data_IF_077209967618
#
_entry.id   IF_077209967618
#
_cell.length_a   1.000
_cell.length_b   1.000
_cell.length_c   1.000
_cell.angle_alpha   90.00
_cell.angle_beta   90.00
_cell.angle_gamma   90.00
#
_symmetry.space_group_name_H-M   'P 1'
#
loop_
_entity.id
_entity.type
_entity.pdbx_description
1 polymer ?
#
# COMPACT_ATOMS: atom_id res chain seq x y z
N UNK A 1 -74.74 -26.91 17.21
CA UNK A 1 -74.78 -28.43 16.95
C UNK A 1 -74.89 -28.75 15.44
N UNK A 2 -73.84 -30.27 15.08
CA UNK A 2 -73.52 -31.13 14.13
C UNK A 2 -72.20 -30.37 13.21
N UNK A 3 -71.49 -30.64 13.76
CA UNK A 3 -69.92 -31.12 13.12
C UNK A 3 -70.02 -32.19 11.68
N UNK A 4 -69.93 -31.59 10.73
CA UNK A 4 -69.43 -33.18 10.05
C UNK A 4 -68.31 -32.72 9.02
N UNK A 5 -67.39 -33.81 9.22
CA UNK A 5 -65.82 -34.12 9.00
C UNK A 5 -66.02 -33.93 7.31
N UNK A 6 -64.89 -33.16 6.52
CA UNK A 6 -64.34 -33.95 5.10
C UNK A 6 -63.09 -33.78 4.84
N UNK A 7 -62.17 -34.63 5.63
CA UNK A 7 -61.14 -35.09 4.80
C UNK A 7 -60.89 -35.31 3.02
N UNK A 8 -60.10 -34.72 2.15
CA UNK A 8 -60.01 -35.11 1.51
C UNK A 8 -58.17 -34.66 0.93
N UNK A 9 -57.20 -35.81 1.32
CA UNK A 9 -55.93 -35.75 -0.38
C UNK A 9 -55.42 -34.94 -0.50
N UNK A 10 -54.02 -35.60 0.23
CA UNK A 10 -52.56 -35.47 0.07
C UNK A 10 -52.00 -35.74 -1.21
N UNK A 11 -52.10 -35.11 -2.43
CA UNK A 11 -51.59 -36.19 -3.57
C UNK A 11 -49.87 -35.40 -3.54
N UNK A 12 -48.82 -36.07 -2.82
CA UNK A 12 -47.26 -35.99 -3.30
C UNK A 12 -47.46 -36.99 -4.13
N UNK A 13 -46.49 -35.89 -5.64
CA UNK A 13 -45.87 -36.42 -6.66
C UNK A 13 -44.31 -36.62 -6.51
N UNK A 14 -43.93 -37.49 -6.15
CA UNK A 14 -42.51 -37.65 -5.77
C UNK A 14 -41.97 -37.17 -7.19
N UNK A 15 -41.48 -36.85 -7.66
CA UNK A 15 -40.80 -36.79 -8.86
C UNK A 15 -39.03 -36.73 -8.91
N UNK A 16 -38.84 -38.08 -8.83
CA UNK A 16 -37.60 -38.24 -8.82
C UNK A 16 -36.72 -37.53 -10.33
N UNK A 17 -36.31 -36.40 -10.06
CA UNK A 17 -34.81 -35.93 -11.01
C UNK A 17 -34.29 -35.77 -10.71
N UNK A 18 -33.09 -36.98 -11.47
CA UNK A 18 -31.90 -37.10 -11.55
C UNK A 18 -31.07 -35.71 -11.95
N UNK A 19 -30.54 -35.06 -11.67
CA UNK A 19 -29.97 -33.83 -11.79
C UNK A 19 -28.65 -34.57 -12.27
N UNK A 20 -27.98 -35.24 -13.83
CA UNK A 20 -27.15 -35.03 -14.21
C UNK A 20 -25.67 -33.82 -13.30
N UNK A 21 -25.09 -35.04 -12.42
CA UNK A 21 -23.52 -34.35 -11.97
C UNK A 21 -23.14 -33.87 -13.38
N UNK A 22 -23.34 -32.56 -13.48
CA UNK A 22 -22.23 -31.75 -14.39
C UNK A 22 -20.85 -31.22 -13.49
N UNK A 23 -19.92 -32.01 -13.68
CA UNK A 23 -18.33 -32.36 -13.43
C UNK A 23 -18.02 -30.15 -12.78
N UNK A 24 -17.65 -30.05 -12.08
CA UNK A 24 -16.89 -28.71 -11.51
C UNK A 24 -16.24 -28.03 -12.78
N UNK A 25 -16.82 -27.26 -14.10
CA UNK A 25 -15.67 -26.73 -14.52
C UNK A 25 -14.41 -25.74 -13.58
N UNK A 26 -13.43 -26.17 -14.23
CA UNK A 26 -11.96 -25.62 -13.75
C UNK A 26 -12.37 -24.05 -13.42
N UNK A 27 -12.83 -23.11 -12.65
CA UNK A 27 -12.48 -21.72 -12.56
C UNK A 27 -11.19 -21.60 -12.57
N UNK A 28 -10.98 -20.71 -13.45
CA UNK A 28 -9.53 -20.61 -13.71
C UNK A 28 -9.58 -18.87 -12.64
N UNK A 29 -8.65 -19.46 -12.16
CA UNK A 29 -8.14 -17.91 -11.34
C UNK A 29 -7.94 -16.57 -11.37
N UNK A 30 -8.82 -15.59 -11.07
CA UNK A 30 -8.97 -14.34 -12.20
C UNK A 30 -7.89 -13.83 -10.95
N UNK A 31 -6.96 -13.46 -11.33
CA UNK A 31 -5.79 -12.53 -10.75
C UNK A 31 -6.33 -11.29 -11.56
N UNK A 32 -6.79 -10.34 -10.51
CA UNK A 32 -6.84 -8.91 -11.44
C UNK A 32 -5.27 -8.15 -11.23
N UNK A 33 -4.84 -8.33 -12.53
CA UNK A 33 -3.60 -7.70 -13.19
C UNK A 33 -3.69 -6.36 -12.83
N UNK A 34 -2.38 -5.41 -13.40
CA UNK A 34 -2.28 -4.23 -13.37
C UNK A 34 -2.40 -3.65 -14.26
N UNK A 35 -2.75 -4.65 -15.43
CA UNK A 35 -3.38 -3.82 -16.53
C UNK A 35 -4.90 -3.99 -16.25
N UNK A 36 -5.68 -4.68 -15.96
CA UNK A 36 -6.55 -4.16 -15.89
C UNK A 36 -7.30 -3.09 -14.72
N UNK A 37 -6.36 -3.02 -13.90
CA UNK A 37 -6.62 -1.94 -12.71
C UNK A 37 -6.62 -0.51 -14.32
N UNK A 38 -5.59 -0.41 -14.90
CA UNK A 38 -5.20 0.52 -16.06
C UNK A 38 -6.44 0.81 -16.72
N UNK A 39 -7.16 -0.08 -17.42
CA UNK A 39 -8.09 -0.19 -17.92
C UNK A 39 -9.23 0.65 -17.03
N UNK A 40 -9.41 0.32 -15.98
CA UNK A 40 -10.43 0.96 -15.12
C UNK A 40 -10.14 2.65 -14.75
N UNK A 41 -8.78 2.68 -14.95
CA UNK A 41 -7.74 4.29 -14.89
C UNK A 41 -8.60 4.91 -16.51
N UNK A 42 -8.34 3.94 -17.02
CA UNK A 42 -8.84 4.76 -18.93
C UNK A 42 -10.17 5.60 -18.75
N UNK A 43 -11.08 5.19 -17.93
CA UNK A 43 -12.42 5.68 -17.45
C UNK A 43 -12.36 6.93 -16.72
N UNK A 44 -11.94 6.93 -15.70
CA UNK A 44 -11.31 7.85 -14.74
C UNK A 44 -10.44 9.39 -15.91
N UNK A 45 -9.59 9.14 -16.43
CA UNK A 45 -8.99 10.08 -17.10
C UNK A 45 -10.13 11.10 -17.12
N UNK A 46 -10.98 10.60 -17.91
CA UNK A 46 -12.05 12.19 -18.33
C UNK A 46 -12.95 13.11 -17.43
N UNK A 47 -12.97 12.28 -16.11
CA UNK A 47 -13.87 12.81 -14.81
C UNK A 47 -12.48 13.78 -14.39
N UNK A 48 -11.23 13.01 -14.41
CA UNK A 48 -9.71 13.68 -13.81
C UNK A 48 -9.47 14.75 -14.60
N UNK A 49 -9.31 15.28 -15.25
CA UNK A 49 -8.43 16.57 -16.56
C UNK A 49 -9.72 17.85 -15.31
N UNK A 50 -10.93 17.81 -15.91
CA UNK A 50 -11.90 18.58 -15.20
C UNK A 50 -11.71 18.74 -13.34
N UNK A 51 -11.60 18.17 -12.64
CA UNK A 51 -12.41 18.19 -11.16
C UNK A 51 -10.72 18.29 -10.47
N UNK A 52 -9.39 18.37 -11.09
CA UNK A 52 -8.41 18.55 -10.65
C UNK A 52 -8.27 20.10 -10.30
N UNK A 53 -8.53 20.71 -11.04
CA UNK A 53 -8.15 22.42 -11.01
C UNK A 53 -8.98 23.12 -9.48
N UNK A 54 -10.14 22.38 -9.22
CA UNK A 54 -10.80 22.77 -8.08
C UNK A 54 -10.30 22.04 -6.60
N UNK A 55 -9.80 20.73 -6.47
CA UNK A 55 -9.79 19.83 -5.61
C UNK A 55 -7.96 19.32 -5.44
N UNK A 56 -6.67 19.80 -6.59
CA UNK A 56 -5.93 19.01 -6.15
C UNK A 56 -5.05 19.21 -4.89
N UNK A 57 -5.46 20.02 -4.25
CA UNK A 57 -4.49 20.14 -2.97
C UNK A 57 -4.81 19.45 -2.23
N UNK A 58 -6.26 18.39 -1.86
CA UNK A 58 -6.60 17.60 -1.20
C UNK A 58 -5.70 16.30 -1.36
N UNK A 59 -4.67 15.84 -0.71
CA UNK A 59 -4.07 14.68 -0.92
C UNK A 59 -4.99 13.44 -0.56
N UNK A 60 -4.44 12.16 -1.66
CA UNK A 60 -5.09 10.76 -1.55
C UNK A 60 -5.66 10.38 -0.21
N UNK A 61 -5.47 10.87 1.05
CA UNK A 61 -6.18 10.63 2.19
C UNK A 61 -7.58 11.13 2.38
N UNK A 62 -7.89 12.65 2.36
CA UNK A 62 -8.48 13.48 2.33
C UNK A 62 -9.62 13.43 1.40
N UNK A 63 -9.22 12.65 0.36
CA UNK A 63 -9.97 12.33 -0.79
C UNK A 63 -10.46 11.10 -0.23
N UNK A 64 -10.02 10.39 0.26
CA UNK A 64 -10.41 8.90 0.68
C UNK A 64 -11.26 9.22 1.54
N UNK A 65 -10.57 10.13 3.07
CA UNK A 65 -12.50 10.03 4.26
C UNK A 65 -13.07 10.54 2.97
N UNK A 66 -13.27 11.57 2.45
CA UNK A 66 -14.53 11.93 1.52
C UNK A 66 -15.35 11.09 0.78
N UNK A 67 -14.60 9.91 0.24
CA UNK A 67 -15.69 9.13 -0.22
C UNK A 67 -16.09 8.18 0.50
N UNK A 68 -15.70 7.69 2.12
CA UNK A 68 -16.36 7.38 3.12
C UNK A 68 -17.53 7.90 3.37
N UNK A 69 -17.69 9.55 3.81
CA UNK A 69 -18.69 10.68 4.11
C UNK A 69 -19.63 10.48 3.31
N UNK A 70 -19.31 10.50 2.00
CA UNK A 70 -20.55 10.48 0.97
C UNK A 70 -20.93 9.08 0.91
N UNK A 71 -20.19 7.66 0.54
CA UNK A 71 -20.91 6.27 0.70
C UNK A 71 -21.69 5.82 1.27
N UNK A 72 -21.45 6.26 2.66
CA UNK A 72 -22.37 6.06 4.09
C UNK A 72 -23.60 6.57 4.22
N UNK A 73 -23.17 7.66 3.43
CA UNK A 73 -24.52 8.81 3.62
C UNK A 73 -25.34 8.69 2.06
N UNK A 74 -25.22 7.90 1.30
CA UNK A 74 -26.11 7.06 0.27
C UNK A 74 -25.69 8.16 -1.05
N UNK A 75 -24.87 8.80 -1.34
CA UNK A 75 -24.32 9.14 -2.07
C UNK A 75 -23.48 8.66 -3.15
N UNK A 76 -23.39 7.41 -3.68
CA UNK A 76 -22.23 6.40 -3.90
C UNK A 76 -21.54 6.87 -4.75
N UNK A 77 -22.73 7.54 -6.06
CA UNK A 77 -21.62 8.17 -7.37
C UNK A 77 -20.97 9.02 -6.96
N UNK A 78 -21.11 10.36 -5.76
CA UNK A 78 -20.08 11.77 -5.54
C UNK A 78 -19.41 10.76 -4.69
N UNK A 79 -19.20 9.88 -4.32
CA UNK A 79 -18.53 8.58 -3.33
C UNK A 79 -17.34 8.39 -4.54
N UNK A 80 -17.63 7.51 -5.36
CA UNK A 80 -16.48 7.15 -6.59
C UNK A 80 -15.72 8.01 -6.70
N UNK A 81 -16.55 9.53 -7.42
CA UNK A 81 -15.50 10.32 -7.60
C UNK A 81 -14.13 10.49 -6.82
N UNK A 82 -14.32 10.85 -5.67
CA UNK A 82 -13.61 11.00 -4.46
C UNK A 82 -12.21 9.72 -4.24
N UNK A 83 -12.99 8.17 -4.63
CA UNK A 83 -12.48 7.11 -4.69
C UNK A 83 -11.27 7.34 -5.86
N UNK A 84 -11.82 7.64 -7.21
CA UNK A 84 -11.37 8.44 -8.08
C UNK A 84 -10.09 9.31 -8.34
N UNK A 85 -10.06 10.24 -7.54
CA UNK A 85 -8.89 11.59 -6.96
C UNK A 85 -8.61 10.74 -5.92
N UNK A 86 -8.41 10.00 -4.60
CA UNK A 86 -7.85 9.35 -4.06
C UNK A 86 -6.69 8.82 -4.77
N UNK A 87 -6.97 7.31 -6.03
CA UNK A 87 -6.38 7.35 -6.43
C UNK A 87 -5.47 7.60 -7.21
N UNK A 88 -6.26 8.83 -7.72
CA UNK A 88 -5.62 9.51 -8.83
C UNK A 88 -4.20 10.47 -8.04
N UNK A 89 -4.63 11.01 -6.84
CA UNK A 89 -3.24 11.43 -6.14
C UNK A 89 -2.36 10.53 -5.67
N UNK A 90 -2.46 9.00 -5.21
CA UNK A 90 -1.76 8.24 -4.74
C UNK A 90 -2.54 6.73 -5.27
N UNK A 91 -2.01 6.38 -6.51
CA UNK A 91 -2.10 5.32 -7.19
C UNK A 91 -1.49 4.44 -6.42
N UNK A 92 -0.22 4.38 -5.34
CA UNK A 92 0.12 3.07 -4.55
C UNK A 92 -0.56 3.50 -3.24
N UNK A 93 -2.29 4.41 -3.41
CA UNK A 93 -2.07 4.35 -1.59
C UNK A 93 -2.92 2.96 -1.72
N UNK A 94 -2.44 1.97 -0.98
CA UNK A 94 -2.79 0.61 -0.38
C UNK A 94 -4.23 0.29 -0.10
N UNK A 95 -4.84 1.36 0.35
CA UNK A 95 -6.02 1.80 1.33
C UNK A 95 -7.14 1.95 0.16
N UNK A 96 -6.89 3.16 -0.56
CA UNK A 96 -7.38 3.16 -1.70
C UNK A 96 -7.98 2.05 -2.47
N UNK A 97 -6.47 1.86 -3.07
CA UNK A 97 -6.62 0.40 -3.83
C UNK A 97 -7.90 -0.33 -3.25
N UNK A 98 -7.61 -1.13 -2.15
CA UNK A 98 -8.09 -1.68 -1.10
C UNK A 98 -9.92 -1.78 -1.51
N UNK A 99 -10.08 -0.19 -1.14
CA UNK A 99 -11.61 0.12 -1.78
C UNK A 99 -11.99 0.19 -2.83
N UNK A 100 -11.51 0.53 -3.54
CA UNK A 100 -11.92 0.25 -5.16
C UNK A 100 -11.91 -0.88 -5.89
N UNK A 101 -10.83 -1.90 -5.27
CA UNK A 101 -11.23 -3.74 -5.36
C UNK A 101 -12.66 -3.90 -4.82
N UNK A 102 -13.37 -3.44 -3.58
CA UNK A 102 -14.16 -3.73 -2.68
C UNK A 102 -15.97 -3.49 -3.46
N UNK A 103 -15.59 -2.09 -4.74
CA UNK A 103 -16.26 -1.23 -4.67
C UNK A 103 -16.92 -1.79 -6.77
N UNK A 104 -15.66 -2.03 -7.35
CA UNK A 104 -15.67 -3.02 -8.59
C UNK A 104 -16.06 -3.68 -8.99
N UNK A 105 -16.07 -5.28 -7.54
CA UNK A 105 -15.36 -6.29 -8.12
C UNK A 105 -17.09 -7.24 -7.88
N UNK A 106 -17.87 -6.90 -9.04
CA UNK A 106 -18.89 -7.39 -9.22
C UNK A 106 -18.90 -9.04 -9.53
N UNK A 107 -17.52 -9.46 -9.48
CA UNK A 107 -16.85 -11.03 -9.50
C UNK A 107 -16.92 -10.95 -7.76
N UNK A 108 -16.54 -10.58 -6.74
CA UNK A 108 -16.57 -10.46 -5.41
C UNK A 108 -17.84 -10.90 -5.21
N UNK A 109 -19.29 -10.33 -5.29
CA UNK A 109 -20.44 -10.67 -4.87
C UNK A 109 -21.40 -11.72 -5.91
N UNK A 110 -20.82 -11.67 -7.34
CA UNK A 110 -20.75 -12.80 -8.27
C UNK A 110 -20.60 -14.45 -6.98
N UNK A 111 -19.26 -14.11 -7.15
CA UNK A 111 -18.22 -15.59 -6.45
C UNK A 111 -19.03 -15.83 -5.08
N UNK A 112 -19.05 -14.65 -4.20
CA UNK A 112 -20.51 -14.91 -3.28
C UNK A 112 -21.76 -15.48 -3.64
N UNK A 113 -22.11 -14.60 -4.55
CA UNK A 113 -23.72 -15.30 -4.84
C UNK A 113 -23.57 -16.63 -5.89
N UNK A 114 -23.11 -17.50 -6.19
CA UNK A 114 -23.03 -18.22 -7.33
C UNK A 114 -22.92 -20.16 -6.63
N UNK A 115 -23.08 -19.92 -4.63
CA UNK A 115 -23.55 -20.82 -4.31
C UNK A 115 -22.49 -21.19 -3.30
N UNK A 116 -20.98 -20.57 -3.34
CA UNK A 116 -20.01 -21.14 -2.44
C UNK A 116 -20.25 -20.43 -1.04
N UNK A 117 -21.23 -19.98 -0.88
CA UNK A 117 -21.18 -19.10 0.52
C UNK A 117 -21.22 -20.04 1.50
N UNK A 118 -21.58 -21.42 1.27
CA UNK A 118 -21.26 -22.30 2.54
C UNK A 118 -19.40 -22.89 2.43
N UNK A 119 -18.38 -22.34 1.99
CA UNK A 119 -17.22 -22.14 2.03
C UNK A 119 -16.54 -21.00 2.83
N UNK A 120 -17.40 -19.90 2.90
CA UNK A 120 -16.94 -18.92 3.07
C UNK A 120 -16.95 -18.70 4.98
N UNK A 121 -16.45 -18.67 6.00
CA UNK A 121 -16.78 -18.22 7.53
C UNK A 121 -17.21 -17.10 7.23
N UNK A 122 -18.38 -17.27 7.65
CA UNK A 122 -19.10 -16.14 7.93
C UNK A 122 -19.47 -16.19 9.90
N UNK A 123 -19.06 -15.01 10.66
CA UNK A 123 -18.72 -14.55 11.57
C UNK A 123 -19.87 -13.43 12.21
N UNK A 124 -20.78 -13.96 13.03
CA UNK A 124 -22.35 -13.41 13.68
C UNK A 124 -21.51 -11.85 14.49
N UNK A 125 -21.65 -10.87 14.15
CA UNK A 125 -21.34 -9.49 14.92
C UNK A 125 -22.34 -8.78 15.75
N UNK A 126 -22.58 -8.39 16.56
CA UNK A 126 -23.75 -7.98 17.00
C UNK A 126 -22.85 -6.07 17.21
N UNK A 127 -23.63 -5.24 17.10
CA UNK A 127 -23.40 -4.06 16.44
C UNK A 127 -24.23 -3.52 17.68
N UNK A 128 -23.28 -2.74 18.26
CA UNK A 128 -23.57 -1.79 19.40
C UNK A 128 -24.75 -0.41 18.98
N UNK A 129 -25.47 0.07 18.89
CA UNK A 129 -26.76 0.98 17.95
C UNK A 129 -26.52 2.11 17.89
N UNK A 130 -25.00 2.84 18.07
CA UNK A 130 -24.46 3.73 17.38
C UNK A 130 -23.29 3.75 16.65
N UNK A 131 -22.43 2.21 16.62
CA UNK A 131 -21.53 2.24 16.08
C UNK A 131 -21.88 1.95 14.41
N UNK A 132 -20.96 3.26 13.87
CA UNK A 132 -20.37 3.38 12.27
C UNK A 132 -19.79 1.49 11.78
N UNK A 133 -20.34 1.19 10.27
CA UNK A 133 -19.30 0.59 9.77
C UNK A 133 -17.80 0.68 9.38
N UNK A 134 -16.95 1.97 9.62
CA UNK A 134 -15.79 2.06 9.95
C UNK A 134 -15.46 1.58 11.10
N UNK A 135 -16.01 1.92 12.25
CA UNK A 135 -15.68 1.45 13.91
C UNK A 135 -15.64 0.00 13.65
N UNK A 136 -16.79 -0.17 13.28
CA UNK A 136 -16.87 -2.03 13.08
C UNK A 136 -15.72 -2.83 12.42
N UNK A 137 -15.78 -2.14 10.74
CA UNK A 137 -14.31 -2.62 10.08
C UNK A 137 -13.32 -2.74 10.83
N UNK A 138 -13.09 -1.55 11.78
CA UNK A 138 -11.75 -1.44 12.58
C UNK A 138 -11.69 -2.35 13.50
N UNK A 139 -13.28 -3.00 14.37
CA UNK A 139 -12.95 -4.06 15.38
C UNK A 139 -12.65 -5.16 14.84
N UNK A 140 -13.35 -5.69 13.29
CA UNK A 140 -13.20 -6.50 13.30
C UNK A 140 -11.95 -7.02 12.28
N UNK A 141 -11.68 -6.19 11.56
CA UNK A 141 -10.62 -6.27 10.40
C UNK A 141 -9.33 -5.88 10.94
N UNK A 142 -9.20 -4.50 12.17
CA UNK A 142 -8.52 -4.07 12.52
C UNK A 142 -8.07 -2.54 11.34
N UNK A 143 -8.72 -2.52 10.49
CA UNK A 143 -8.77 -1.67 9.18
C UNK A 143 -10.23 -1.07 9.44
N UNK A 144 -10.71 0.33 8.72
CA UNK A 144 -12.02 0.47 8.40
C UNK A 144 -12.01 0.37 7.08
N UNK A 145 -11.03 0.07 6.31
CA UNK A 145 -10.76 0.16 4.49
C UNK A 145 -11.88 -1.05 4.05
N UNK A 146 -12.27 -2.03 4.97
CA UNK A 146 -13.26 -3.27 4.76
C UNK A 146 -14.94 -3.02 4.96
N UNK A 147 -15.05 -1.40 5.44
CA UNK A 147 -16.42 -1.20 5.76
C UNK A 147 -17.80 -1.09 4.38
N UNK A 148 -16.64 -1.10 3.04
CA UNK A 148 -17.39 -1.07 2.52
C UNK A 148 -17.89 -2.35 1.51
N UNK A 149 -17.05 -3.66 2.17
CA UNK A 149 -17.05 -5.09 1.71
C UNK A 149 -18.42 -5.31 3.01
N UNK A 150 -18.21 -4.60 3.98
CA UNK A 150 -19.50 -4.80 5.00
C UNK A 150 -20.53 -4.81 4.86
N UNK A 151 -20.95 -3.26 4.60
CA UNK A 151 -22.23 -2.86 4.08
C UNK A 151 -22.52 -3.76 2.77
N UNK A 152 -21.66 -3.59 1.60
CA UNK A 152 -22.35 -4.54 0.53
C UNK A 152 -22.85 -5.86 0.65
N UNK A 153 -22.10 -6.90 1.62
CA UNK A 153 -22.27 -8.48 2.02
C UNK A 153 -23.58 -8.14 3.04
N UNK A 154 -23.61 -7.22 3.86
CA UNK A 154 -24.93 -7.35 4.27
C UNK A 154 -26.13 -7.29 3.37
N UNK A 155 -26.45 -5.66 3.14
CA UNK A 155 -27.07 -5.51 1.80
C UNK A 155 -27.54 -6.81 0.98
N UNK A 156 -26.83 -7.87 0.95
CA UNK A 156 -26.77 -8.49 -0.29
C UNK A 156 -27.13 -9.88 0.69
N UNK A 157 -26.32 -10.10 1.72
CA UNK A 157 -26.79 -11.74 2.37
C UNK A 157 -28.10 -11.42 3.73
N UNK A 158 -28.16 -10.46 4.05
CA UNK A 158 -28.82 -10.35 5.86
C UNK A 158 -30.11 -9.98 5.21
N UNK A 159 -30.86 -10.41 5.31
CA UNK A 159 -32.32 -10.40 5.24
C UNK A 159 -32.99 -9.50 5.49
N UNK A 160 -32.57 -9.49 6.98
CA UNK A 160 -33.10 -8.45 7.94
C UNK A 160 -32.17 -7.34 8.54
N UNK A 161 -31.26 -7.01 6.67
CA UNK A 161 -30.45 -5.42 7.39
C UNK A 161 -31.30 -4.54 6.28
N UNK A 162 -31.60 -3.54 6.99
CA UNK A 162 -30.77 -3.37 8.44
C UNK A 162 -31.48 -2.66 9.84
N UNK A 163 -32.01 -3.27 9.68
CA UNK A 163 -33.27 -3.40 11.05
C UNK A 163 -32.55 -4.35 12.20
N UNK A 164 -31.73 -5.36 12.22
CA UNK A 164 -31.26 -5.74 12.98
C UNK A 164 -29.89 -5.88 13.56
N UNK A 165 -29.64 -4.91 14.72
CA UNK A 165 -28.36 -5.15 15.38
C UNK A 165 -27.37 -6.05 14.96
N UNK A 166 -27.60 -7.20 14.19
CA UNK A 166 -26.74 -8.31 13.62
C UNK A 166 -26.06 -8.04 12.00
N UNK A 167 -25.30 -7.86 12.23
CA UNK A 167 -24.02 -7.90 11.23
C UNK A 167 -23.18 -9.06 10.28
N UNK A 168 -23.28 -9.72 9.24
CA UNK A 168 -22.32 -10.69 8.68
C UNK A 168 -21.21 -10.22 8.15
N UNK A 169 -19.94 -10.94 8.96
CA UNK A 169 -18.70 -10.29 8.88
C UNK A 169 -17.90 -11.61 7.73
N UNK A 170 -17.71 -11.67 6.93
CA UNK A 170 -16.57 -12.72 5.93
C UNK A 170 -15.55 -12.90 6.23
N UNK A 171 -14.97 -14.04 6.19
CA UNK A 171 -13.23 -13.70 7.04
C UNK A 171 -12.06 -13.60 6.05
N UNK A 172 -11.65 -12.87 5.81
CA UNK A 172 -10.94 -12.24 4.56
C UNK A 172 -10.08 -13.14 4.29
N UNK A 173 -9.65 -14.40 4.50
CA UNK A 173 -8.91 -15.39 4.35
C UNK A 173 -9.34 -15.71 3.38
N UNK A 174 -10.68 -16.32 3.60
CA UNK A 174 -11.28 -17.02 2.65
C UNK A 174 -11.97 -16.37 1.09
N UNK A 175 -11.66 -14.64 1.01
CA UNK A 175 -12.01 -13.98 -0.18
C UNK A 175 -10.88 -13.96 -1.22
N UNK A 176 -10.96 -14.89 -2.05
CA UNK A 176 -9.45 -14.50 -3.56
C UNK A 176 -9.37 -13.51 -3.81
N UNK A 177 -10.34 -13.01 -4.24
CA UNK A 177 -9.73 -11.20 -4.88
C UNK A 177 -9.47 -10.49 -3.52
N UNK A 178 -9.28 -11.02 -2.55
CA UNK A 178 -8.88 -9.61 -1.09
C UNK A 178 -7.18 -10.27 -0.58
N UNK A 179 -7.07 -11.70 -0.82
CA UNK A 179 -5.93 -12.62 -0.45
C UNK A 179 -4.65 -11.95 -1.22
N UNK A 180 -5.13 -11.81 -2.62
CA UNK A 180 -3.27 -10.98 -3.09
C UNK A 180 -3.00 -9.63 -2.71
N UNK A 181 -4.08 -8.91 -2.63
CA UNK A 181 -4.03 -7.50 -1.52
C UNK A 181 -3.42 -7.74 -0.24
N UNK A 182 -3.92 -8.82 0.58
CA UNK A 182 -3.63 -8.76 2.06
C UNK A 182 -2.09 -9.58 1.89
N UNK A 183 -1.61 -10.63 0.83
CA UNK A 183 -0.27 -11.38 0.54
C UNK A 183 0.50 -9.92 0.50
N UNK A 184 0.24 -9.27 0.22
CA UNK A 184 1.22 -7.86 -0.30
C UNK A 184 1.74 -7.07 0.67
N UNK A 185 0.98 -6.87 1.52
CA UNK A 185 0.89 -6.14 3.20
C UNK A 185 1.34 -7.13 3.91
N UNK A 186 1.32 -8.12 4.16
CA UNK A 186 1.85 -9.75 5.18
C UNK A 186 3.32 -9.87 4.61
N UNK A 187 3.75 -9.82 3.28
CA UNK A 187 4.61 -10.07 2.93
C UNK A 187 6.08 -9.06 2.82
N UNK A 188 5.62 -7.78 2.58
CA UNK A 188 5.93 -6.19 3.07
C UNK A 188 6.70 -6.65 4.58
N UNK A 189 5.72 -6.84 5.64
CA UNK A 189 5.77 -7.37 7.11
C UNK A 189 6.56 -8.34 7.46
N UNK A 190 6.91 -9.50 6.49
CA UNK A 190 7.94 -10.42 7.01
C UNK A 190 8.73 -10.44 6.60
N UNK A 191 9.33 -10.15 5.16
CA UNK A 191 10.41 -9.71 4.68
C UNK A 191 11.35 -8.39 5.50
N UNK A 192 10.52 -7.79 6.43
CA UNK A 192 11.22 -7.04 7.40
C UNK A 192 11.48 -7.61 8.98
N UNK A 193 10.87 -8.66 9.23
CA UNK A 193 10.98 -9.91 10.36
C UNK A 193 12.71 -10.88 9.84
N UNK A 194 12.13 -11.42 8.68
CA UNK A 194 13.23 -12.52 8.10
C UNK A 194 14.67 -11.70 8.23
N UNK A 195 14.69 -10.56 7.13
CA UNK A 195 16.13 -9.62 7.15
C UNK A 195 16.41 -9.33 8.54
N UNK A 196 15.38 -9.33 9.79
CA UNK A 196 16.36 -9.04 11.02
C UNK A 196 16.84 -10.66 11.88
N UNK A 197 16.52 -11.70 11.22
CA UNK A 197 16.73 -12.99 11.67
C UNK A 197 17.95 -13.33 11.16
N UNK A 198 18.09 -13.19 9.77
CA UNK A 198 19.28 -13.72 9.02
C UNK A 198 20.67 -12.65 9.33
N UNK A 199 20.65 -11.63 9.85
CA UNK A 199 22.02 -10.83 10.29
C UNK A 199 22.56 -10.78 11.72
N UNK A 200 21.70 -12.16 12.25
CA UNK A 200 22.60 -12.62 13.66
C UNK A 200 23.55 -13.63 13.60
N UNK A 201 23.70 -14.24 12.18
CA UNK A 201 24.59 -15.58 12.24
C UNK A 201 25.59 -15.50 11.06
N UNK A 202 26.28 -14.63 11.15
CA UNK A 202 28.07 -14.41 10.68
C UNK A 202 29.21 -14.14 11.55
N UNK A 203 29.54 -15.02 11.80
CA UNK A 203 30.27 -15.31 13.00
C UNK A 203 31.77 -15.19 12.16
N UNK A 204 32.62 -13.76 12.53
CA UNK A 204 34.15 -13.87 11.46
C UNK A 204 35.17 -14.76 11.62
N UNK A 205 35.55 -15.38 10.99
CA UNK A 205 36.51 -16.36 10.44
C UNK A 205 38.01 -15.60 9.63
N UNK A 206 38.74 -15.16 10.17
CA UNK A 206 40.20 -14.91 10.05
C UNK A 206 40.84 -15.21 9.09
N UNK A 207 40.59 -14.29 7.81
CA UNK A 207 41.39 -14.75 6.59
C UNK A 207 42.82 -14.25 6.24
N UNK A 208 43.62 -14.79 6.65
CA UNK A 208 45.22 -14.90 6.48
C UNK A 208 45.41 -14.25 4.84
N UNK A 209 45.64 -13.44 4.57
CA UNK A 209 46.68 -12.64 3.18
C UNK A 209 48.00 -13.31 3.31
N UNK A 210 48.48 -14.10 2.00
CA UNK A 210 50.22 -13.64 1.81
C UNK A 210 51.15 -13.02 1.35
N UNK A 211 51.90 -12.94 2.04
CA UNK A 211 53.28 -12.06 1.96
C UNK A 211 53.27 -12.17 0.58
N UNK A 212 53.85 -11.09 -0.15
CA UNK A 212 54.71 -11.01 -1.37
C UNK A 212 55.72 -10.02 -1.15
N UNK A 213 57.28 -10.84 -1.16
CA UNK A 213 58.54 -10.12 -1.03
C UNK A 213 58.86 -9.53 -2.39
N UNK A 214 59.07 -8.49 -1.92
CA UNK A 214 59.67 -7.22 -2.60
C UNK A 214 61.32 -7.22 -3.17
N UNK A 215 61.83 -7.14 -4.63
CA UNK A 215 62.80 -7.00 -5.40
C UNK A 215 63.71 -5.40 -4.62
N UNK A 216 65.18 -5.55 -5.15
CA UNK A 216 65.78 -4.35 -3.99
C UNK A 216 66.22 -3.59 -5.39
N UNK A 217 65.93 -1.77 -5.10
CA UNK A 217 66.70 -1.58 -5.49
C UNK A 217 67.15 -0.15 -5.06
N UNK A 218 68.32 0.29 -5.68
CA UNK A 218 69.52 0.74 -5.27
C UNK A 218 69.25 2.07 -4.15
N UNK A 219 70.43 2.14 -3.59
CA UNK A 219 70.62 3.08 -2.15
C UNK A 219 70.91 4.58 -2.80
N UNK A 220 70.17 5.63 -2.50
CA UNK A 220 71.02 6.64 -2.37
C UNK A 220 70.67 7.51 -0.96
N UNK A 221 71.98 8.12 -0.47
CA UNK A 221 71.68 8.44 0.98
C UNK A 221 71.43 10.14 1.23
N UNK A 222 70.34 9.84 2.15
CA UNK A 222 70.46 11.16 2.81
C UNK A 222 70.12 12.68 2.59
N UNK A 223 68.94 13.15 3.18
CA UNK A 223 69.33 14.43 3.75
C UNK A 223 67.75 14.36 4.98
N UNK A 224 68.55 14.22 6.24
CA UNK A 224 67.49 14.03 7.27
C UNK A 224 66.75 15.50 6.96
N UNK A 225 65.67 15.43 7.42
CA UNK A 225 64.15 16.33 7.75
C UNK A 225 63.38 15.70 8.47
N UNK A 226 63.75 15.04 9.59
CA UNK A 226 62.73 14.50 10.92
C UNK A 226 61.85 15.57 11.12
N UNK A 227 60.77 15.67 10.04
CA UNK A 227 59.36 16.63 10.40
C UNK A 227 58.54 15.38 11.16
N UNK A 228 58.30 15.71 12.18
CA UNK A 228 57.56 14.77 13.64
C UNK A 228 56.27 15.06 12.97
N UNK A 229 55.35 14.67 12.05
CA UNK A 229 54.20 15.23 11.85
C UNK A 229 53.50 13.59 12.81
N UNK A 230 53.11 14.55 14.23
CA UNK A 230 52.03 13.75 14.68
C UNK A 230 50.72 13.66 13.69
N UNK A 231 50.32 12.90 13.26
CA UNK A 231 49.40 12.49 12.50
C UNK A 231 47.86 12.73 14.04
N UNK A 232 47.54 13.61 13.90
CA UNK A 232 46.41 13.80 14.82
C UNK A 232 44.77 13.04 14.22
N UNK A 233 45.20 11.97 15.20
CA UNK A 233 43.36 11.28 14.66
C UNK A 233 42.25 12.14 14.95
N UNK A 234 41.87 12.91 14.25
CA UNK A 234 40.70 13.67 14.31
C UNK A 234 39.71 12.87 14.42
N UNK A 235 39.19 12.36 15.64
CA UNK A 235 37.86 11.55 15.72
C UNK A 235 37.05 11.77 14.65
N UNK A 236 36.05 10.94 13.88
CA UNK A 236 35.40 11.27 12.96
C UNK A 236 34.02 12.36 13.39
N UNK A 237 33.40 12.95 13.03
CA UNK A 237 32.15 13.87 13.93
C UNK A 237 30.85 13.40 13.49
N UNK A 238 30.51 13.06 14.72
CA UNK A 238 29.25 13.02 14.91
C UNK A 238 27.60 13.27 14.08
N UNK A 239 26.93 12.72 14.12
CA UNK A 239 25.84 13.01 12.83
C UNK A 239 25.21 14.42 13.47
N UNK A 240 25.32 14.15 15.16
CA UNK A 240 24.56 15.85 15.32
C UNK A 240 25.32 16.72 14.86
N UNK A 241 26.53 16.98 15.24
CA UNK A 241 27.95 17.90 14.66
C UNK A 241 27.73 17.70 13.07
N UNK A 242 27.75 17.09 12.63
CA UNK A 242 27.27 17.23 10.96
C UNK A 242 26.19 18.29 10.77
N UNK A 243 24.90 17.60 11.60
CA UNK A 243 23.69 18.93 11.12
C UNK A 243 24.24 19.72 12.07
N UNK A 244 24.70 20.27 12.75
CA UNK A 244 24.93 21.30 13.19
C UNK A 244 25.79 22.29 12.67
N UNK A 245 26.68 21.84 11.58
CA UNK A 245 27.79 21.99 10.52
C UNK A 245 26.64 22.37 9.47
N UNK A 246 25.49 22.01 9.90
CA UNK A 246 24.62 22.38 8.36
C UNK A 246 24.59 21.49 7.55
N UNK A 247 25.67 20.19 6.97
CA UNK A 247 25.73 19.09 6.41
C UNK A 247 24.87 17.98 6.46
N UNK A 248 23.53 18.29 6.62
CA UNK A 248 22.21 17.62 6.63
C UNK A 248 22.08 16.32 5.39
N UNK A 249 22.66 16.65 4.58
CA UNK A 249 22.66 15.18 3.85
C UNK A 249 23.93 14.22 4.34
N UNK A 250 24.70 14.62 4.52
CA UNK A 250 25.91 13.71 5.21
C UNK A 250 25.75 12.98 6.44
N UNK A 251 24.74 13.58 7.64
CA UNK A 251 24.19 13.16 9.10
C UNK A 251 23.19 12.22 8.49
N UNK A 252 22.18 12.90 7.53
CA UNK A 252 21.50 11.79 7.18
C UNK A 252 21.64 10.19 6.65
N UNK A 253 22.61 10.26 5.91
CA UNK A 253 23.48 9.42 5.03
C UNK A 253 24.17 8.64 6.14
N UNK A 254 24.68 9.15 7.07
CA UNK A 254 25.24 8.64 8.51
C UNK A 254 24.18 7.70 9.34
N UNK A 255 23.09 8.38 9.94
CA UNK A 255 22.23 7.87 10.46
C UNK A 255 21.41 6.74 10.02
N UNK A 256 21.50 6.79 8.53
CA UNK A 256 21.39 5.73 7.48
C UNK A 256 21.28 4.38 7.93
N UNK A 257 22.97 4.12 7.49
CA UNK A 257 24.03 3.16 7.82
C UNK A 257 24.61 2.80 9.20
N UNK A 258 23.62 3.42 10.21
CA UNK A 258 23.68 2.92 11.80
C UNK A 258 22.60 1.88 11.88
N UNK A 259 22.59 0.91 12.85
CA UNK A 259 21.82 -0.27 13.01
C UNK A 259 20.97 1.40 13.79
N UNK A 260 19.46 -0.02 13.79
CA UNK A 260 18.48 0.47 14.61
C UNK A 260 18.64 0.67 16.17
N UNK A 261 19.50 0.00 16.64
CA UNK A 261 20.03 0.58 18.29
C UNK A 261 20.54 1.89 18.64
N UNK A 262 21.56 2.33 17.50
CA UNK A 262 22.69 3.10 18.00
C UNK A 262 22.05 4.58 17.42
N UNK A 263 21.25 4.14 16.01
CA UNK A 263 20.89 5.40 15.40
C UNK A 263 19.54 6.47 15.95
N UNK A 264 20.18 7.53 16.51
CA UNK A 264 19.46 8.36 16.80
C UNK A 264 17.87 8.91 15.80
N UNK A 265 17.16 7.75 16.29
CA UNK A 265 15.99 7.97 15.62
C UNK A 265 15.02 9.20 15.49
N UNK A 266 15.14 10.37 16.37
CA UNK A 266 14.38 11.43 16.46
C UNK A 266 14.72 12.21 15.38
N UNK A 267 16.43 12.78 15.39
CA UNK A 267 16.96 13.09 14.32
C UNK A 267 16.91 12.52 13.06
N UNK A 268 16.97 11.09 13.06
CA UNK A 268 17.10 10.48 11.70
C UNK A 268 15.42 10.81 10.90
N UNK A 269 14.41 10.70 11.63
CA UNK A 269 13.20 10.83 11.20
C UNK A 269 13.01 12.63 10.60
N UNK A 270 13.54 13.27 11.67
CA UNK A 270 13.35 14.94 10.93
C UNK A 270 14.30 15.51 9.83
N UNK A 271 15.24 14.29 9.44
CA UNK A 271 16.33 14.64 8.46
C UNK A 271 15.74 13.92 7.53
N UNK A 272 15.09 13.14 7.84
CA UNK A 272 14.05 11.74 6.44
C UNK A 272 13.04 12.71 5.92
N UNK A 273 12.59 13.54 7.48
CA UNK A 273 11.28 14.28 6.59
C UNK A 273 11.78 15.42 5.90
N UNK A 274 12.50 15.98 6.36
CA UNK A 274 13.28 17.45 5.63
C UNK A 274 14.15 17.33 4.17
N UNK A 275 14.57 16.19 3.78
CA UNK A 275 15.55 16.02 2.64
C UNK A 275 14.67 14.86 2.32
N UNK A 276 13.79 13.62 2.11
CA UNK A 276 13.04 13.08 1.43
C UNK A 276 12.00 13.18 1.20
N UNK A 277 11.20 13.31 2.48
CA UNK A 277 9.83 13.34 2.45
C UNK A 277 8.79 14.35 1.89
N UNK A 278 9.31 15.56 2.65
CA UNK A 278 8.89 16.58 1.91
C UNK A 278 9.38 17.11 0.48
N UNK A 279 10.46 17.12 0.01
CA UNK A 279 10.88 17.16 -1.15
C UNK A 279 9.98 15.79 -2.32
N UNK A 280 9.76 15.11 -1.78
CA UNK A 280 9.44 14.37 -2.30
C UNK A 280 7.76 14.45 -2.95
N UNK A 281 6.85 15.01 -2.00
CA UNK A 281 5.81 15.43 -1.70
C UNK A 281 5.50 16.84 -2.75
N UNK A 282 6.69 17.44 -2.80
CA UNK A 282 7.05 18.89 -3.44
C UNK A 282 6.69 18.16 -4.85
N UNK A 283 7.72 17.13 -5.03
CA UNK A 283 7.67 17.28 -6.16
C UNK A 283 6.59 16.33 -7.03
N UNK A 284 5.78 15.84 -6.37
CA UNK A 284 4.41 15.08 -6.73
C UNK A 284 3.49 16.17 -7.01
N UNK A 285 3.29 17.15 -5.91
CA UNK A 285 2.94 18.48 -6.36
C UNK A 285 3.01 18.88 -7.86
N UNK A 286 4.32 19.68 -8.18
CA UNK A 286 4.69 20.28 -8.89
C UNK A 286 4.47 19.46 -10.34
N UNK A 287 4.55 18.03 -10.11
CA UNK A 287 4.14 17.07 -11.40
C UNK A 287 2.78 17.19 -12.01
N UNK A 288 1.83 17.24 -10.98
CA UNK A 288 0.17 17.23 -10.77
C UNK A 288 0.01 19.01 -11.54
N UNK A 289 0.47 19.72 -11.10
CA UNK A 289 0.77 21.23 -11.51
C UNK A 289 0.87 21.75 -12.99
N UNK A 290 1.83 20.35 -13.69
CA UNK A 290 2.02 20.63 -14.94
C UNK A 290 3.39 20.89 -14.48
N UNK A 291 4.27 21.64 -13.59
CA UNK A 291 5.12 22.35 -13.02
C UNK A 291 6.70 21.19 -13.68
N UNK A 292 6.52 20.54 -14.50
CA UNK A 292 7.24 19.33 -14.71
C UNK A 292 9.15 19.70 -14.67
N UNK A 293 9.63 20.97 -14.84
CA UNK A 293 11.05 21.13 -14.60
C UNK A 293 11.20 20.97 -12.53
N UNK A 294 10.65 21.80 -12.31
CA UNK A 294 10.65 21.92 -11.23
C UNK A 294 10.26 20.44 -10.17
N UNK A 295 9.26 19.48 -10.76
CA UNK A 295 8.86 18.21 -9.81
C UNK A 295 10.03 17.35 -10.32
N UNK A 296 10.75 17.02 -11.76
CA UNK A 296 12.16 16.53 -12.05
C UNK A 296 13.31 16.79 -10.71
N UNK A 297 13.35 18.34 -10.35
CA UNK A 297 14.22 18.40 -9.62
C UNK A 297 14.38 17.62 -8.31
N UNK A 298 13.21 17.98 -7.85
CA UNK A 298 13.01 17.43 -6.46
C UNK A 298 12.88 16.22 -6.28
N UNK A 299 12.44 15.47 -7.49
CA UNK A 299 12.63 14.01 -7.55
C UNK A 299 13.96 13.67 -7.56
N UNK A 300 14.61 14.00 -8.52
CA UNK A 300 15.86 13.96 -8.52
C UNK A 300 16.86 14.79 -6.81
N UNK A 301 16.65 15.17 -6.37
CA UNK A 301 17.29 15.46 -4.85
C UNK A 301 16.67 14.30 -4.13
N UNK A 302 15.47 13.90 -3.94
CA UNK A 302 15.36 12.24 -3.19
C UNK A 302 16.04 11.32 -3.78
N UNK A 303 16.28 11.51 -5.07
CA UNK A 303 17.43 9.95 -5.64
C UNK A 303 18.47 10.14 -5.30
N UNK A 304 18.97 11.27 -5.31
CA UNK A 304 20.22 11.28 -4.73
C UNK A 304 20.83 10.61 -3.63
N UNK A 305 20.12 10.87 -2.46
CA UNK A 305 20.20 10.31 -0.70
C UNK A 305 19.42 9.00 -0.82
N UNK A 306 18.32 8.92 -1.55
CA UNK A 306 17.85 7.17 -1.71
C UNK A 306 17.46 6.93 -2.66
N UNK A 307 18.38 6.40 -3.73
CA UNK A 307 18.63 5.71 -4.76
C UNK A 307 17.26 4.80 -5.07
N UNK A 308 17.35 3.87 -4.02
CA UNK A 308 16.41 2.67 -4.11
C UNK A 308 15.04 3.43 -3.93
N UNK A 309 14.16 4.46 -3.69
CA UNK A 309 13.17 5.22 -3.71
C UNK A 309 12.09 5.00 -4.91
N UNK A 310 11.51 3.75 -4.69
CA UNK A 310 10.90 3.07 -6.09
C UNK A 310 9.63 4.36 -6.75
N UNK A 311 9.04 4.86 -5.46
CA UNK A 311 7.99 5.87 -6.12
C UNK A 311 8.60 7.32 -6.82
N UNK A 312 9.64 7.57 -6.39
CA UNK A 312 10.47 8.44 -6.97
C UNK A 312 11.04 8.73 -7.82
N UNK A 313 11.45 7.37 -8.81
CA UNK A 313 11.97 6.91 -9.71
C UNK A 313 10.36 6.44 -10.85
N UNK A 314 9.84 6.23 -10.05
CA UNK A 314 8.40 5.45 -11.59
C UNK A 314 8.21 7.23 -11.89
N UNK A 315 7.81 8.13 -10.64
CA UNK A 315 7.52 9.84 -10.98
C UNK A 315 8.51 10.31 -11.79
N UNK A 316 9.46 10.09 -11.92
CA UNK A 316 11.09 11.24 -12.79
C UNK A 316 10.59 10.79 -13.98
N UNK A 317 10.33 9.60 -13.96
CA UNK A 317 10.51 9.19 -15.40
C UNK A 317 9.56 9.23 -16.10
N UNK A 318 8.03 9.83 -15.64
CA UNK A 318 6.54 10.09 -15.55
C UNK A 318 7.11 11.39 -16.16
N UNK A 319 7.87 12.26 -15.31
CA UNK A 319 8.12 13.83 -15.85
C UNK A 319 8.93 13.84 -16.84
N UNK A 320 10.07 12.94 -16.89
CA UNK A 320 10.76 13.07 -17.98
C UNK A 320 10.09 12.93 -19.59
N UNK A 321 9.70 11.77 -19.74
CA UNK A 321 8.33 11.62 -20.49
C UNK A 321 7.16 12.53 -20.91
N UNK A 322 6.94 13.26 -20.24
CA UNK A 322 5.81 14.44 -19.82
C UNK A 322 6.81 15.35 -20.65
N UNK A 323 8.29 16.06 -20.00
CA UNK A 323 9.30 16.79 -20.46
C UNK A 323 9.25 16.95 -22.03
N UNK A 324 9.63 15.84 -22.72
CA UNK A 324 9.77 15.31 -23.85
C UNK A 324 9.07 15.94 -24.64
N UNK A 325 7.46 15.40 -24.30
CA UNK A 325 6.26 15.46 -25.38
C UNK A 325 6.31 17.16 -25.38
N UNK A 326 6.54 17.82 -24.26
CA UNK A 326 6.16 19.00 -24.30
C UNK A 326 7.36 20.25 -25.19
N UNK A 327 8.73 19.00 -25.28
CA UNK A 327 9.44 19.72 -26.04
C UNK A 327 9.18 19.40 -27.85
N UNK A 328 8.98 18.18 -27.56
CA UNK A 328 8.75 17.54 -29.57
C UNK A 328 6.93 17.60 -29.34
N UNK A 329 6.54 18.71 -29.68
CA UNK A 329 5.06 18.84 -29.82
C UNK A 329 3.96 17.64 -30.90
#
# INVERSE_FOLDING_TARGET
MRNVWLLSCICVLVGCNTIPEKEPERVDEVTITDEDLMEFYKGFHQVGVRLLSENAGAGGRANLSQFYSLYFNEEPESALEYLGMALFADPFNENSRVVAAQVESQSLFGLLSQGNHEQIEVKTHLVNGQESFLELSKRIYGTEHYAVLLQRYNQAFNENYPQISLVLAPELSSLPVIGEHLQSVRSARQVSRVVRARCEEVRSQPVSLPVATPEPVAVVPDVTSTSDRVDIIVPPLTPEQLYQQGRSSLAYQRLRAQSEAERNTRLYEQLREELIDQPYREGVSHFHDQEVEQAILRFKQVLRLEPSHQRAQHYLERALKLSERLINP
#
